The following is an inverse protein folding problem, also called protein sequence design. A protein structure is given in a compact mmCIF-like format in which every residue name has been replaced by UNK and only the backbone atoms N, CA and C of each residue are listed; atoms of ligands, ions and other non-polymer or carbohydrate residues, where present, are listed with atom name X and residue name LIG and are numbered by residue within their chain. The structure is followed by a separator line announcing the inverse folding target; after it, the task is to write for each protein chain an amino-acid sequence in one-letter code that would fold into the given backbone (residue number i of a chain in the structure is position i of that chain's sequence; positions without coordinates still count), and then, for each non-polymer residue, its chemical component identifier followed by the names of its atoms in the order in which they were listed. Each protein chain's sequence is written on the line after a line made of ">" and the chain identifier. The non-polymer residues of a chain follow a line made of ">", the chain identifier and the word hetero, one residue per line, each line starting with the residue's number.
data_IF_699011754654
#
_entry.id   IF_699011754654
#
_cell.length_a   1.000
_cell.length_b   1.000
_cell.length_c   1.000
_cell.angle_alpha   90.00
_cell.angle_beta   90.00
_cell.angle_gamma   90.00
#
_symmetry.space_group_name_H-M   'P 1'
#
loop_
_entity.id
_entity.type
_entity.pdbx_description
1 polymer ?
#
# COMPACT_ATOMS: atom_id res chain seq x y z
N UNK A 1 -12.64 21.95 1.28
CA UNK A 1 -13.22 20.56 2.06
C UNK A 1 -12.38 19.37 1.15
N UNK A 2 -12.29 19.25 -0.42
CA UNK A 2 -12.09 18.74 -0.72
C UNK A 2 -10.62 18.08 -0.39
N UNK A 3 -9.30 19.24 -0.26
CA UNK A 3 -8.00 19.06 0.10
C UNK A 3 -8.51 17.97 1.51
N UNK A 4 -8.71 18.03 2.48
CA UNK A 4 -9.19 17.57 3.61
C UNK A 4 -9.54 15.77 3.33
N UNK A 5 -10.45 15.63 2.65
CA UNK A 5 -10.80 14.59 2.02
C UNK A 5 -9.46 13.55 1.52
N UNK A 6 -8.85 13.97 0.45
CA UNK A 6 -7.85 13.49 -0.10
C UNK A 6 -6.41 13.71 0.80
N UNK A 7 -6.46 14.23 1.89
CA UNK A 7 -5.30 14.29 3.02
C UNK A 7 -5.53 12.87 3.70
N UNK A 8 -6.65 12.91 4.36
CA UNK A 8 -7.32 11.74 5.21
C UNK A 8 -7.25 10.50 4.24
N UNK A 9 -7.26 10.25 2.78
CA UNK A 9 -7.31 9.14 2.10
C UNK A 9 -5.93 9.11 2.00
N UNK A 10 -4.86 9.85 1.56
CA UNK A 10 -3.67 9.68 1.19
C UNK A 10 -2.72 8.84 2.99
N UNK A 11 -3.33 9.39 4.05
CA UNK A 11 -2.96 8.86 5.44
C UNK A 11 -2.99 8.38 5.93
N UNK A 12 -4.66 7.45 5.69
CA UNK A 12 -5.03 6.12 5.66
C UNK A 12 -3.82 5.11 4.63
N UNK A 13 -3.41 5.21 4.00
CA UNK A 13 -2.43 4.41 2.61
C UNK A 13 -1.20 4.39 3.60
N UNK A 14 -0.77 5.61 3.44
CA UNK A 14 0.24 5.87 4.02
C UNK A 14 0.58 5.15 5.84
N UNK A 15 -0.29 4.95 6.24
CA UNK A 15 -0.51 4.46 7.87
C UNK A 15 -0.76 3.02 7.54
N UNK A 16 -1.66 2.35 6.72
CA UNK A 16 -1.31 0.98 6.17
C UNK A 16 -0.05 0.62 6.03
N UNK A 17 0.97 1.61 4.74
CA UNK A 17 2.05 0.99 4.17
C UNK A 17 3.11 1.26 5.60
N UNK A 18 3.30 2.05 6.47
CA UNK A 18 3.90 2.17 7.78
C UNK A 18 3.59 0.60 8.66
N UNK A 19 2.32 0.35 8.57
CA UNK A 19 2.23 -0.64 9.69
C UNK A 19 2.93 -2.15 9.26
N UNK A 20 2.12 -2.16 7.77
CA UNK A 20 2.92 -3.33 7.05
C UNK A 20 4.18 -3.52 6.86
N UNK A 21 5.10 -2.14 7.11
CA UNK A 21 6.39 -2.51 7.04
C UNK A 21 7.02 -2.78 8.41
N UNK A 22 6.42 -2.12 9.53
CA UNK A 22 6.60 -2.44 10.79
C UNK A 22 6.63 -4.28 11.04
N UNK A 23 5.31 -4.34 10.85
CA UNK A 23 5.10 -6.04 10.72
C UNK A 23 6.27 -6.81 9.94
N UNK A 24 6.28 -6.39 8.43
CA UNK A 24 7.34 -7.01 7.96
C UNK A 24 8.56 -6.97 8.57
N UNK A 25 9.58 -5.79 9.52
CA UNK A 25 10.68 -5.74 9.21
C UNK A 25 10.85 -6.05 10.96
N UNK A 26 10.00 -5.94 11.87
CA UNK A 26 10.07 -6.31 13.31
C UNK A 26 9.63 -7.05 14.21
N UNK A 27 8.59 -7.84 13.26
CA UNK A 27 8.03 -8.92 14.14
C UNK A 27 7.88 -10.21 13.24
N UNK A 28 6.59 -10.80 13.61
CA UNK A 28 6.50 -11.97 13.16
C UNK A 28 4.90 -12.15 12.35
N UNK A 29 4.76 -11.12 12.32
CA UNK A 29 3.15 -10.92 11.55
C UNK A 29 2.84 -11.44 10.67
N UNK A 30 4.01 -11.23 9.01
CA UNK A 30 4.43 -12.11 8.13
C UNK A 30 4.93 -13.20 7.90
N UNK A 31 5.70 -13.43 9.39
CA UNK A 31 6.11 -15.20 9.31
C UNK A 31 5.20 -16.33 9.12
N UNK A 32 5.06 -17.29 7.96
CA UNK A 32 4.20 -18.30 8.44
C UNK A 32 4.16 -18.88 9.91
N UNK A 33 2.82 -19.28 10.26
CA UNK A 33 2.68 -20.06 11.84
C UNK A 33 3.42 -21.28 12.16
N UNK A 34 3.33 -21.88 11.01
CA UNK A 34 4.62 -22.87 11.23
C UNK A 34 5.99 -22.57 10.92
N UNK A 35 6.54 -23.18 12.15
CA UNK A 35 8.30 -22.92 12.00
C UNK A 35 8.55 -23.50 10.99
N UNK A 36 8.73 -25.03 10.36
CA UNK A 36 9.42 -25.74 9.76
C UNK A 36 8.88 -25.10 8.44
N UNK A 37 8.35 -24.43 8.02
CA UNK A 37 7.63 -23.93 6.88
C UNK A 37 8.59 -22.49 7.11
N UNK A 38 8.67 -21.72 7.98
CA UNK A 38 9.61 -20.65 7.82
C UNK A 38 11.31 -21.06 7.62
N UNK A 39 12.03 -22.57 8.42
CA UNK A 39 13.12 -22.48 7.79
C UNK A 39 13.05 -23.21 6.50
N UNK A 40 11.98 -24.06 6.43
CA UNK A 40 12.41 -24.30 4.71
C UNK A 40 12.44 -23.04 3.28
N UNK A 41 11.16 -21.85 4.48
CA UNK A 41 11.73 -21.03 2.57
C UNK A 41 13.00 -20.55 2.79
N UNK A 42 13.52 -20.43 3.98
CA UNK A 42 15.14 -19.86 4.38
C UNK A 42 16.27 -20.62 3.24
N UNK A 43 15.98 -22.35 3.32
CA UNK A 43 17.17 -22.92 2.56
C UNK A 43 16.38 -22.81 0.89
N UNK A 44 15.26 -22.50 1.19
CA UNK A 44 14.30 -23.05 -0.44
C UNK A 44 14.64 -21.83 -1.43
N UNK A 45 14.74 -21.94 -2.82
CA UNK A 45 15.11 -20.30 -3.97
C UNK A 45 14.01 -20.62 -4.56
N UNK A 46 13.34 -19.26 -4.98
CA UNK A 46 12.63 -19.17 -5.90
C UNK A 46 12.77 -20.01 -7.56
N UNK A 47 12.15 -20.43 -8.33
CA UNK A 47 12.68 -20.98 -9.42
C UNK A 47 13.15 -19.81 -10.70
N UNK A 48 13.03 -18.88 -10.56
CA UNK A 48 13.81 -17.31 -11.36
C UNK A 48 15.43 -17.50 -11.16
N UNK A 49 15.60 -17.89 -9.68
CA UNK A 49 17.38 -17.19 -9.42
C UNK A 49 17.61 -17.83 -8.48
N UNK A 50 18.49 -18.48 -8.44
CA UNK A 50 19.56 -18.77 -6.98
C UNK A 50 20.33 -18.11 -6.07
N UNK A 51 19.77 -16.55 -6.76
CA UNK A 51 20.30 -15.21 -5.65
C UNK A 51 19.62 -15.13 -4.37
N UNK A 52 18.33 -15.49 -4.36
CA UNK A 52 17.38 -15.41 -3.31
C UNK A 52 16.92 -15.80 -2.92
N UNK A 53 16.50 -16.47 -1.26
CA UNK A 53 16.03 -17.51 -0.74
C UNK A 53 14.18 -17.17 -0.87
N UNK A 54 13.43 -17.77 -0.61
CA UNK A 54 11.87 -17.55 -0.70
C UNK A 54 11.29 -16.98 0.58
N UNK A 55 12.67 -16.83 1.90
CA UNK A 55 12.39 -15.99 2.72
C UNK A 55 13.02 -14.36 2.54
N UNK A 56 13.64 -14.10 2.01
CA UNK A 56 14.66 -12.82 1.19
C UNK A 56 13.81 -12.63 0.57
N UNK A 57 12.89 -12.88 -0.42
CA UNK A 57 11.86 -12.73 -1.38
C UNK A 57 10.49 -12.17 -0.73
N UNK A 58 10.15 -13.14 0.23
CA UNK A 58 9.25 -12.41 0.68
C UNK A 58 9.49 -11.29 1.84
N UNK A 59 10.09 -11.17 2.38
CA UNK A 59 10.82 -9.74 3.27
C UNK A 59 10.89 -8.63 2.33
N UNK A 60 11.48 -8.64 1.10
CA UNK A 60 11.83 -7.85 0.14
C UNK A 60 10.32 -7.25 -0.77
N UNK A 61 9.96 -8.36 -1.34
CA UNK A 61 8.42 -7.92 -1.71
C UNK A 61 7.26 -7.32 -1.06
N UNK A 62 7.24 -7.68 0.32
CA UNK A 62 6.20 -7.10 1.34
C UNK A 62 7.13 -5.65 2.06
N UNK A 63 8.48 -5.37 2.12
CA UNK A 63 9.02 -4.24 1.98
C UNK A 63 8.82 -3.28 1.04
N UNK A 64 8.59 -3.54 -0.38
CA UNK A 64 8.87 -2.70 -1.27
C UNK A 64 7.80 -2.21 -1.58
N UNK A 65 6.22 -2.79 -1.31
CA UNK A 65 5.08 -2.79 -1.27
C UNK A 65 4.62 -1.94 -0.02
N UNK A 66 5.17 -1.51 1.10
CA UNK A 66 5.43 -0.49 2.36
C UNK A 66 5.61 0.48 1.70
N UNK A 67 6.93 0.37 0.83
CA UNK A 67 7.46 1.84 0.36
C UNK A 67 6.90 2.63 -0.57
N UNK A 68 6.36 1.62 -1.76
CA UNK A 68 5.37 1.92 -2.75
C UNK A 68 3.91 2.63 -2.09
N UNK A 69 3.38 1.99 -0.94
CA UNK A 69 1.80 3.17 -0.17
C UNK A 69 2.39 4.39 0.80
N UNK A 70 4.07 4.00 0.85
CA UNK A 70 4.32 5.30 1.72
C UNK A 70 4.91 6.73 0.83
N UNK A 71 5.47 6.12 -0.45
CA UNK A 71 6.15 7.01 -1.09
C UNK A 71 5.06 7.85 -1.75
N UNK A 72 3.64 6.93 -2.08
CA UNK A 72 2.52 7.26 -3.04
C UNK A 72 2.21 8.18 -1.96
N UNK A 73 1.82 8.09 -0.58
CA UNK A 73 1.20 8.54 0.23
C UNK A 73 1.76 9.97 0.40
N UNK A 74 3.31 9.96 0.91
CA UNK A 74 4.05 11.19 0.66
C UNK A 74 3.92 12.15 -0.25
N UNK A 75 4.23 11.74 -1.34
CA UNK A 75 4.20 12.65 -3.02
C UNK A 75 2.71 13.16 -3.12
N UNK A 76 2.39 12.40 -2.85
CA UNK A 76 0.65 12.58 -3.40
C UNK A 76 0.06 13.92 -2.35
N UNK A 77 0.32 13.85 -0.83
CA UNK A 77 -0.16 14.96 0.30
C UNK A 77 1.21 15.64 0.05
N UNK A 78 2.34 15.80 -0.57
CA UNK A 78 3.58 17.06 -0.80
C UNK A 78 2.38 17.90 -2.02
N UNK A 79 2.05 17.49 -3.17
CA UNK A 79 1.39 17.91 -4.34
C UNK A 79 0.25 18.52 -3.57
N UNK A 80 -0.69 18.08 -2.69
CA UNK A 80 -1.67 18.31 -2.28
C UNK A 80 -1.29 19.91 -1.43
N UNK A 81 -0.79 19.84 -0.61
CA UNK A 81 -0.31 20.95 0.32
C UNK A 81 0.68 22.11 -0.47
N UNK A 82 1.28 21.53 -1.58
CA UNK A 82 2.04 22.40 -2.57
C UNK A 82 1.11 23.21 -3.18
N UNK A 83 0.33 22.71 -3.73
CA UNK A 83 -1.07 23.56 -4.82
C UNK A 83 -1.96 22.68 -4.54
N UNK A 84 -2.90 22.49 -4.48
CA UNK A 84 -3.82 21.62 -4.40
C UNK A 84 -4.93 21.95 -5.85
N UNK A 85 -5.05 23.30 -6.51
CA UNK A 85 -5.55 23.35 -7.69
C UNK A 85 -4.77 23.00 -8.58
N UNK A 86 -3.60 22.74 -8.29
CA UNK A 86 -2.97 21.82 -9.67
C UNK A 86 -3.34 20.37 -9.77
N UNK A 87 -3.23 20.21 -8.55
CA UNK A 87 -4.12 18.43 -8.69
C UNK A 87 -5.72 18.31 -8.99
N UNK A 88 -6.06 19.31 -8.61
CA UNK A 88 -7.68 19.27 -9.47
C UNK A 88 -8.09 19.92 -10.66
N UNK A 89 -7.35 20.66 -11.19
CA UNK A 89 -7.15 20.95 -12.82
C UNK A 89 -6.58 19.90 -13.57
N UNK A 90 -6.29 19.21 -13.17
CA UNK A 90 -5.22 18.02 -13.87
C UNK A 90 -6.67 16.51 -13.81
N UNK A 91 -7.32 16.46 -14.79
CA UNK A 91 -7.61 15.08 -14.91
C UNK A 91 -6.74 13.73 -14.50
N UNK A 92 -5.47 14.29 -14.93
CA UNK A 92 -4.52 12.81 -14.32
C UNK A 92 -4.13 12.87 -12.46
N UNK A 93 -3.67 14.20 -12.01
CA UNK A 93 -3.80 13.78 -11.09
C UNK A 93 -5.15 13.59 -10.14
N UNK A 94 -6.11 14.08 -10.35
CA UNK A 94 -7.05 13.69 -9.88
C UNK A 94 -7.66 12.61 -9.60
N UNK A 95 -7.85 11.30 -10.60
CA UNK A 95 -8.15 10.16 -11.19
C UNK A 95 -6.83 9.29 -10.31
N UNK A 96 -6.03 9.51 -10.66
CA UNK A 96 -4.64 8.33 -9.93
C UNK A 96 -5.08 7.91 -8.75
N UNK A 97 -5.52 8.72 -7.95
CA UNK A 97 -5.69 8.00 -6.56
C UNK A 97 -7.02 7.07 -6.71
N UNK A 98 -7.98 7.40 -7.55
CA UNK A 98 -9.12 6.66 -7.34
C UNK A 98 -8.90 5.53 -8.18
N UNK A 99 -7.78 5.22 -9.31
CA UNK A 99 -7.34 4.10 -10.01
C UNK A 99 -6.59 3.34 -8.90
N UNK A 100 -5.27 4.09 -8.31
CA UNK A 100 -4.91 3.30 -7.52
C UNK A 100 -5.34 2.80 -6.47
N UNK A 101 -5.70 3.07 -5.69
CA UNK A 101 -7.25 2.45 -4.57
C UNK A 101 -7.92 1.33 -4.94
N UNK A 102 -8.74 1.55 -5.94
CA UNK A 102 -9.11 0.38 -7.11
C UNK A 102 -8.47 -0.62 -7.09
N UNK A 103 -7.41 -0.47 -7.78
CA UNK A 103 -6.15 -1.59 -8.00
C UNK A 103 -6.21 -2.53 -6.89
N UNK A 104 -5.54 -1.82 -5.39
CA UNK A 104 -5.40 -2.26 -4.32
C UNK A 104 -6.53 -2.84 -3.74
N UNK A 105 -7.98 -2.03 -3.56
CA UNK A 105 -8.91 -2.67 -3.64
C UNK A 105 -9.04 -4.47 -3.76
N UNK A 106 -8.77 -4.51 -5.29
CA UNK A 106 -9.04 -5.80 -5.93
C UNK A 106 -7.76 -6.54 -5.46
N UNK A 107 -6.53 -6.13 -5.44
CA UNK A 107 -5.62 -6.88 -4.99
C UNK A 107 -5.98 -7.16 -3.15
N UNK A 108 -6.52 -6.13 -2.23
CA UNK A 108 -6.92 -6.46 -1.30
C UNK A 108 -8.18 -7.49 -0.84
N UNK A 109 -8.84 -7.75 -1.64
CA UNK A 109 -10.12 -8.76 -2.09
C UNK A 109 -9.48 -10.09 -2.57
N UNK A 110 -8.91 -10.28 -3.15
CA UNK A 110 -8.73 -11.33 -3.59
C UNK A 110 -7.34 -12.43 -3.32
N UNK A 111 -6.56 -11.35 -2.64
CA UNK A 111 -4.98 -12.17 -2.38
C UNK A 111 -4.77 -11.82 -0.46
N UNK A 112 -5.46 -10.61 0.26
CA UNK A 112 -5.17 -10.43 1.38
C UNK A 112 -5.90 -10.61 2.34
N UNK A 113 -6.49 -10.09 3.23
CA UNK A 113 -6.97 -10.23 4.33
C UNK A 113 -8.49 -8.46 4.50
N UNK A 114 -9.06 -8.71 5.69
CA UNK A 114 -10.33 -8.16 5.81
C UNK A 114 -9.92 -6.52 6.29
N UNK A 115 -8.70 -6.37 6.91
CA UNK A 115 -8.11 -5.29 6.92
C UNK A 115 -7.49 -4.08 6.63
N UNK A 116 -6.54 -4.64 6.03
CA UNK A 116 -6.47 -3.73 4.03
C UNK A 116 -7.76 -3.22 3.31
N UNK A 117 -8.39 -4.48 3.00
CA UNK A 117 -9.82 -4.03 2.24
C UNK A 117 -10.24 -2.90 2.84
N UNK A 118 -11.43 -3.15 4.48
CA UNK A 118 -11.52 -1.90 4.44
C UNK A 118 -10.74 -0.41 4.25
N UNK A 119 -9.51 -0.80 4.59
CA UNK A 119 -8.71 0.81 4.71
C UNK A 119 -8.80 1.16 3.28
N UNK A 120 -8.65 0.36 2.02
CA UNK A 120 -8.26 0.70 0.94
C UNK A 120 -9.50 0.98 0.49
N UNK A 121 -11.11 0.61 0.65
CA UNK A 121 -12.40 0.71 0.34
C UNK A 121 -12.29 2.32 1.34
N UNK A 122 -12.08 2.49 2.52
CA UNK A 122 -12.36 4.11 3.20
C UNK A 122 -11.50 5.24 1.90
N UNK A 123 -10.45 4.44 1.74
CA UNK A 123 -9.54 5.68 0.72
C UNK A 123 -10.17 6.09 -0.36
N UNK A 124 -10.19 4.32 -0.91
CA UNK A 124 -11.41 5.15 -2.07
C UNK A 124 -12.34 5.53 -2.57
N UNK A 125 -13.29 5.37 -1.62
CA UNK A 125 -14.49 6.49 -1.24
C UNK A 125 -13.52 7.57 -1.45
N UNK A 126 -13.26 8.34 -0.26
CA UNK A 126 -12.81 9.55 0.17
C UNK A 126 -12.22 10.44 -1.35
N UNK A 127 -11.14 9.48 -2.03
CA UNK A 127 -10.49 10.35 -3.12
C UNK A 127 -11.15 10.65 -4.58
N UNK A 128 -12.45 9.63 -4.23
CA UNK A 128 -13.61 9.45 -5.52
C UNK A 128 -14.85 10.81 -5.31
N UNK A 129 -15.25 10.95 -3.55
CA UNK A 129 -15.86 11.88 -3.36
C UNK A 129 -15.29 13.55 -3.28
N UNK A 130 -13.84 13.36 -3.01
CA UNK A 130 -13.13 14.88 -3.46
C UNK A 130 -12.90 14.72 -4.84
N UNK A 131 -12.89 14.08 -5.74
CA UNK A 131 -12.97 13.98 -7.46
C UNK A 131 -13.95 14.96 -7.85
N UNK A 132 -15.45 14.57 -7.06
CA UNK A 132 -16.66 14.70 -7.51
C UNK A 132 -16.99 15.83 -7.20
N UNK A 133 -16.32 16.34 -5.95
CA UNK A 133 -17.18 17.78 -5.13
C UNK A 133 -16.12 19.00 -6.00
#
# INVERSE_FOLDING_TARGET
>A
METVLCILAALIIGSLGLIHLLYTLLGNKFAPADTLLKERMKDERLNITKETSCWLAWIGFNTSHSLGLLFFSAIYIYLILYDFDFVRNSIFLSLMPVFFTFIYLVLAKVYWFRIPFWGFMTSFILFTVSTLL
#
